data_IF_872386116831
#
_entry.id   IF_872386116831
#
_cell.length_a   1.000
_cell.length_b   1.000
_cell.length_c   1.000
_cell.angle_alpha   90.00
_cell.angle_beta   90.00
_cell.angle_gamma   90.00
#
_symmetry.space_group_name_H-M   'P 1'
#
loop_
_entity.id
_entity.type
_entity.pdbx_description
1 polymer ?
#
# COMPACT_ATOMS: atom_id res chain seq x y z
N UNK A 1 -38.23 23.64 -39.56
CA UNK A 1 -38.02 25.03 -38.60
C UNK A 1 -38.03 24.02 -37.09
N UNK A 2 -36.38 24.05 -36.86
CA UNK A 2 -35.68 23.37 -35.91
C UNK A 2 -36.37 22.50 -34.48
N UNK A 3 -35.54 21.63 -34.66
CA UNK A 3 -35.69 20.15 -34.11
C UNK A 3 -34.73 21.05 -32.50
N UNK A 4 -34.92 20.93 -31.71
CA UNK A 4 -33.77 21.54 -30.25
C UNK A 4 -33.82 20.01 -29.45
N UNK A 5 -33.30 19.29 -29.68
CA UNK A 5 -32.92 17.77 -28.45
C UNK A 5 -31.79 18.48 -27.43
N UNK A 6 -32.36 18.85 -26.16
CA UNK A 6 -31.63 19.22 -25.10
C UNK A 6 -31.28 17.57 -24.48
N UNK A 7 -29.61 17.11 -25.10
CA UNK A 7 -29.25 16.13 -24.28
C UNK A 7 -28.58 16.70 -23.08
N UNK A 8 -29.30 15.98 -22.24
CA UNK A 8 -28.65 16.59 -20.66
C UNK A 8 -27.26 15.57 -20.82
N UNK A 9 -26.15 15.91 -21.02
CA UNK A 9 -25.40 15.31 -20.61
C UNK A 9 -25.06 14.88 -19.29
N UNK A 10 -25.20 13.21 -19.11
CA UNK A 10 -24.74 12.74 -17.65
C UNK A 10 -23.34 12.88 -17.45
N UNK A 11 -23.35 13.87 -16.17
CA UNK A 11 -21.82 14.31 -15.70
C UNK A 11 -21.58 12.86 -14.67
N UNK A 12 -21.34 11.80 -15.22
CA UNK A 12 -20.57 10.57 -14.03
C UNK A 12 -19.68 11.41 -13.28
N UNK A 13 -20.13 11.62 -12.99
CA UNK A 13 -19.07 12.20 -11.10
C UNK A 13 -18.35 11.12 -10.89
N UNK A 14 -17.44 10.86 -11.13
CA UNK A 14 -16.44 10.31 -10.98
C UNK A 14 -16.00 10.19 -9.08
N UNK A 15 -16.46 9.57 -8.84
CA UNK A 15 -16.87 9.65 -6.94
C UNK A 15 -15.40 9.63 -6.79
N UNK A 16 -14.41 10.64 -6.38
CA UNK A 16 -13.17 10.33 -5.86
C UNK A 16 -13.62 10.70 -4.51
N UNK A 17 -12.69 9.53 -3.87
CA UNK A 17 -13.06 9.19 -2.27
C UNK A 17 -12.49 10.44 -1.79
N UNK A 18 -13.17 11.22 -0.74
CA UNK A 18 -12.74 12.33 0.07
C UNK A 18 -10.82 12.12 0.24
N UNK A 19 -10.22 12.61 -0.68
CA UNK A 19 -8.89 12.96 0.16
C UNK A 19 -8.92 13.57 1.81
N UNK A 20 -8.25 12.35 2.78
CA UNK A 20 -7.76 13.31 3.52
C UNK A 20 -6.47 13.69 3.64
N UNK A 21 -6.92 15.19 3.70
CA UNK A 21 -5.39 16.42 3.48
C UNK A 21 -5.34 16.43 5.05
N UNK A 22 -3.89 15.67 5.42
CA UNK A 22 -3.51 16.00 6.38
C UNK A 22 -2.73 17.35 6.51
N UNK A 23 -2.66 18.40 6.76
CA UNK A 23 -1.85 19.39 6.44
C UNK A 23 -0.51 19.40 8.18
N UNK A 24 0.59 18.90 7.78
CA UNK A 24 1.72 18.71 8.11
C UNK A 24 2.21 17.21 8.18
N UNK A 25 3.47 16.79 8.87
CA UNK A 25 3.96 15.85 9.04
C UNK A 25 3.56 14.76 10.22
N UNK A 26 2.31 14.47 10.26
CA UNK A 26 1.64 13.20 11.47
C UNK A 26 2.99 12.35 12.13
N UNK A 27 2.98 13.40 13.41
CA UNK A 27 4.29 12.49 14.22
C UNK A 27 3.50 12.26 14.99
N UNK A 28 2.33 10.93 15.52
CA UNK A 28 1.93 10.71 16.86
C UNK A 28 2.13 9.05 17.55
N UNK A 29 2.54 9.20 18.72
CA UNK A 29 2.36 7.93 19.33
C UNK A 29 1.53 6.73 18.52
N UNK A 30 2.60 5.24 18.32
CA UNK A 30 2.31 4.75 18.15
C UNK A 30 1.11 3.56 18.54
N UNK A 31 0.01 3.02 18.53
CA UNK A 31 -1.18 2.25 19.01
C UNK A 31 -0.43 1.13 20.11
N UNK A 32 -0.50 0.99 20.67
CA UNK A 32 -0.39 -0.79 21.38
C UNK A 32 -0.30 -1.78 20.15
N UNK A 33 -0.94 -1.98 19.58
CA UNK A 33 -1.38 -2.92 17.87
C UNK A 33 -0.12 -2.83 17.75
N UNK A 34 0.21 -1.59 17.12
CA UNK A 34 1.68 -1.43 16.07
C UNK A 34 3.04 -1.13 16.85
N UNK A 35 2.73 -1.08 18.46
CA UNK A 35 4.18 -0.87 19.22
C UNK A 35 4.56 -2.60 19.21
N UNK A 36 3.31 -3.90 19.74
CA UNK A 36 4.00 -5.18 19.37
C UNK A 36 4.18 -5.92 18.13
N UNK A 37 3.73 -5.36 17.26
CA UNK A 37 4.20 -5.67 15.89
C UNK A 37 5.38 -5.30 15.72
N UNK A 38 5.85 -4.02 16.13
CA UNK A 38 7.29 -3.81 15.96
C UNK A 38 8.25 -4.16 17.07
N UNK A 39 7.80 -4.62 18.22
CA UNK A 39 8.44 -5.70 18.99
C UNK A 39 8.67 -6.82 18.62
N UNK A 40 7.92 -7.17 18.00
CA UNK A 40 7.86 -8.29 17.56
C UNK A 40 8.88 -8.84 16.36
N UNK A 41 8.76 -7.93 15.14
CA UNK A 41 9.70 -7.48 13.91
C UNK A 41 10.94 -7.26 14.62
N UNK A 42 11.21 -6.61 15.56
CA UNK A 42 13.05 -6.32 16.06
C UNK A 42 12.61 -7.10 16.99
N UNK A 43 12.47 -8.34 17.50
CA UNK A 43 13.16 -9.58 18.31
C UNK A 43 13.31 -10.64 17.57
N UNK A 44 13.12 -10.62 15.85
CA UNK A 44 13.00 -11.92 15.20
C UNK A 44 13.62 -12.00 13.88
N UNK A 45 13.74 -10.72 13.32
CA UNK A 45 14.85 -10.44 12.72
C UNK A 45 16.26 -10.51 12.57
N UNK A 46 16.51 -10.61 14.02
CA UNK A 46 17.76 -10.22 14.36
C UNK A 46 18.23 -11.57 14.72
N UNK A 47 17.55 -12.65 14.67
CA UNK A 47 17.86 -14.15 14.77
C UNK A 47 18.14 -14.83 13.34
N UNK A 48 18.98 -15.58 13.03
CA UNK A 48 18.85 -15.98 12.10
C UNK A 48 17.85 -16.69 11.24
N UNK A 49 16.96 -16.88 11.79
CA UNK A 49 15.41 -17.26 10.79
C UNK A 49 15.01 -16.63 10.07
N UNK A 50 15.25 -16.61 8.53
CA UNK A 50 14.66 -15.99 7.62
C UNK A 50 13.12 -15.73 7.56
N UNK A 51 12.46 -16.12 8.31
CA UNK A 51 11.03 -16.97 8.15
C UNK A 51 10.28 -16.27 9.08
N UNK A 52 10.14 -14.84 9.44
CA UNK A 52 8.91 -14.42 10.24
C UNK A 52 7.93 -12.71 9.58
N UNK A 53 8.24 -13.01 8.35
CA UNK A 53 6.96 -12.55 7.97
C UNK A 53 5.44 -12.79 7.94
N UNK A 54 4.98 -13.05 9.70
CA UNK A 54 3.84 -13.54 9.93
C UNK A 54 2.45 -12.80 9.67
N UNK A 55 3.19 -11.64 10.12
CA UNK A 55 2.65 -10.11 9.55
C UNK A 55 2.20 -9.92 8.31
N UNK A 56 2.59 -10.18 7.42
CA UNK A 56 2.79 -10.03 5.95
C UNK A 56 0.97 -10.89 5.71
N UNK A 57 0.44 -9.67 4.77
CA UNK A 57 -0.80 -10.41 4.14
C UNK A 57 -0.64 -10.35 2.64
N UNK A 58 -0.87 -12.11 2.23
CA UNK A 58 -0.26 -11.82 0.83
C UNK A 58 -1.89 -12.32 0.00
N UNK A 59 -1.53 -11.64 -1.22
CA UNK A 59 -3.02 -11.21 -2.20
C UNK A 59 -2.70 -11.72 -3.27
N UNK A 60 -3.13 -13.05 -3.69
CA UNK A 60 -2.22 -13.57 -5.35
C UNK A 60 -4.00 -12.76 -5.75
N UNK A 61 -3.14 -12.54 -7.51
CA UNK A 61 -4.27 -12.32 -8.46
C UNK A 61 -4.46 -12.87 -9.27
N UNK A 62 -4.92 -13.58 -10.11
CA UNK A 62 -4.94 -14.29 -10.85
C UNK A 62 -6.05 -13.54 -12.15
N UNK A 63 -5.43 -13.24 -13.58
CA UNK A 63 -5.78 -12.28 -14.43
C UNK A 63 -6.28 -13.66 -15.48
N UNK A 64 -7.58 -13.85 -15.90
CA UNK A 64 -8.05 -14.99 -16.12
C UNK A 64 -8.25 -14.95 -17.79
N UNK A 65 -8.51 -13.40 -18.23
CA UNK A 65 -8.53 -12.50 -19.61
C UNK A 65 -7.98 -11.70 -19.55
N UNK A 66 -7.65 -11.16 -20.77
CA UNK A 66 -6.96 -9.49 -21.10
C UNK A 66 -5.17 -9.53 -21.01
N UNK A 67 -4.78 -8.35 -21.53
CA UNK A 67 -3.50 -8.06 -21.26
C UNK A 67 -3.36 -7.13 -19.94
N UNK A 68 -2.39 -7.49 -19.03
CA UNK A 68 -1.99 -6.68 -17.87
C UNK A 68 -1.02 -5.46 -17.91
N UNK A 69 -1.45 -4.44 -18.14
CA UNK A 69 -0.37 -3.33 -18.20
C UNK A 69 0.31 -3.02 -16.80
N UNK A 70 1.52 -3.22 -16.79
CA UNK A 70 2.68 -3.02 -15.47
C UNK A 70 2.25 -2.20 -15.13
N UNK A 71 2.63 -0.67 -16.16
CA UNK A 71 2.61 0.73 -15.83
C UNK A 71 1.07 1.06 -15.68
N UNK A 72 -0.02 0.60 -15.98
CA UNK A 72 -1.60 0.84 -15.48
C UNK A 72 -1.93 0.51 -13.58
N UNK A 73 -1.39 -0.69 -13.44
CA UNK A 73 -0.76 -1.14 -12.06
C UNK A 73 -0.09 -0.44 -11.16
N UNK A 74 0.80 -0.18 -11.92
CA UNK A 74 1.96 0.83 -10.61
C UNK A 74 0.91 2.63 -10.62
N UNK A 75 0.59 3.33 -11.70
CA UNK A 75 -0.63 4.29 -11.00
C UNK A 75 -1.59 3.88 -10.67
N UNK A 76 -2.17 2.72 -10.80
CA UNK A 76 -3.64 2.57 -9.49
C UNK A 76 -3.00 2.20 -8.34
N UNK A 77 -1.57 1.55 -8.27
CA UNK A 77 -1.47 1.08 -6.79
C UNK A 77 -0.39 2.78 -5.72
N UNK A 78 -0.09 3.60 -7.01
CA UNK A 78 0.48 5.12 -6.09
C UNK A 78 -0.73 5.98 -5.63
N UNK A 79 -2.15 5.60 -6.87
CA UNK A 79 -3.65 6.49 -6.36
C UNK A 79 -3.69 6.05 -4.89
N UNK A 80 -3.77 4.82 -4.57
CA UNK A 80 -3.88 4.28 -3.13
C UNK A 80 -2.92 4.39 -2.32
N UNK A 81 -1.65 4.67 -2.36
CA UNK A 81 -0.58 5.20 -1.51
C UNK A 81 -0.98 6.53 -1.52
N UNK A 82 -1.38 7.44 -2.54
CA UNK A 82 -1.78 8.77 -2.28
C UNK A 82 -3.19 8.97 -1.18
N UNK A 83 -3.91 7.99 -1.47
CA UNK A 83 -5.11 8.28 -0.41
C UNK A 83 -4.80 7.78 0.64
N UNK A 84 -4.34 6.84 1.15
CA UNK A 84 -4.09 6.29 2.29
C UNK A 84 -3.02 6.48 2.83
N UNK A 85 -2.85 6.95 4.47
CA UNK A 85 -1.53 7.49 4.69
C UNK A 85 -0.97 6.44 5.48
N UNK A 86 -2.06 5.48 6.23
CA UNK A 86 -1.33 4.16 6.68
C UNK A 86 -0.23 3.32 5.83
N UNK A 87 -0.65 3.38 4.78
CA UNK A 87 0.37 2.99 3.76
C UNK A 87 1.32 3.03 3.34
N UNK A 88 1.69 4.94 4.43
CA UNK A 88 3.20 5.30 4.03
C UNK A 88 3.50 5.66 5.60
N UNK A 89 3.06 5.00 6.17
CA UNK A 89 3.21 5.76 7.62
C UNK A 89 4.54 4.51 8.12
N UNK A 90 5.21 4.72 8.76
CA UNK A 90 6.65 4.29 9.49
C UNK A 90 6.87 4.29 10.46
N UNK A 91 7.07 3.45 11.22
CA UNK A 91 7.23 3.32 12.74
C UNK A 91 8.70 4.06 13.13
N UNK A 92 9.02 4.89 14.02
CA UNK A 92 10.14 4.93 14.69
C UNK A 92 10.10 4.91 16.05
N UNK A 93 11.47 4.41 16.63
CA UNK A 93 11.75 4.57 17.81
C UNK A 93 13.00 6.12 17.92
N UNK A 94 12.15 6.78 18.83
CA UNK A 94 12.66 8.64 18.79
C UNK A 94 13.51 8.31 20.75
N UNK A 95 14.97 8.12 20.27
CA UNK A 95 15.15 8.12 21.70
C UNK A 95 15.13 9.91 22.35
N UNK A 96 14.73 10.71 21.63
CA UNK A 96 14.44 11.44 22.73
C UNK A 96 13.46 11.52 23.71
N UNK A 97 12.06 11.72 23.02
CA UNK A 97 10.63 10.57 24.04
C UNK A 97 11.20 9.58 24.56
N UNK A 98 11.76 8.43 24.15
CA UNK A 98 11.56 7.45 24.57
C UNK A 98 10.15 6.07 24.11
N UNK A 99 9.71 7.01 22.89
CA UNK A 99 8.70 6.24 22.77
C UNK A 99 8.91 5.91 20.76
N UNK A 100 7.86 4.93 20.53
CA UNK A 100 7.53 4.78 19.14
C UNK A 100 6.16 5.72 18.35
N UNK A 101 7.01 6.33 17.89
CA UNK A 101 5.98 7.57 16.61
C UNK A 101 6.17 6.94 15.33
N UNK A 102 4.81 7.20 15.25
CA UNK A 102 4.43 7.08 13.68
C UNK A 102 4.83 8.59 12.75
N UNK A 103 5.30 8.30 12.00
CA UNK A 103 5.68 9.13 10.76
C UNK A 103 5.33 9.09 9.39
N UNK A 104 4.44 10.18 9.26
CA UNK A 104 3.77 9.43 7.82
C UNK A 104 4.57 10.13 6.45
N UNK A 105 4.85 9.23 5.80
CA UNK A 105 6.43 9.82 4.79
C UNK A 105 5.34 10.37 3.30
N UNK A 106 5.74 11.47 3.09
CA UNK A 106 5.62 12.10 1.76
C UNK A 106 5.34 11.08 0.49
N UNK A 107 4.81 11.11 -0.35
CA UNK A 107 4.54 10.72 -1.63
C UNK A 107 5.50 11.24 -2.42
N UNK A 108 6.97 10.67 -2.82
CA UNK A 108 7.64 10.67 -3.93
C UNK A 108 7.50 9.46 -4.69
N UNK A 109 7.11 9.98 -6.43
CA UNK A 109 7.06 8.72 -7.06
C UNK A 109 8.31 7.95 -7.33
N UNK A 110 9.49 8.65 -7.39
CA UNK A 110 10.54 8.29 -7.11
C UNK A 110 11.00 7.10 -5.98
N UNK A 111 10.65 7.05 -4.86
CA UNK A 111 10.86 6.31 -3.87
C UNK A 111 9.76 5.06 -3.49
N UNK A 112 8.96 5.00 -4.71
CA UNK A 112 8.37 3.42 -4.75
C UNK A 112 8.74 2.50 -5.82
N UNK A 113 10.22 1.96 -5.88
CA UNK A 113 10.30 0.62 -7.41
C UNK A 113 9.05 -0.21 -6.92
N UNK A 114 8.95 -0.46 -8.20
CA UNK A 114 8.24 -1.34 -8.80
C UNK A 114 8.31 -2.49 -9.63
N UNK A 115 9.45 -3.72 -8.66
CA UNK A 115 10.07 -4.78 -9.12
C UNK A 115 9.19 -6.13 -10.01
N UNK A 116 9.31 -5.96 -11.35
CA UNK A 116 8.50 -6.88 -11.83
C UNK A 116 9.47 -7.95 -11.45
N UNK A 117 9.14 -8.93 -10.86
CA UNK A 117 9.51 -10.09 -10.69
C UNK A 117 8.65 -11.32 -12.29
N UNK A 118 9.78 -12.22 -12.97
CA UNK A 118 9.11 -12.80 -13.72
C UNK A 118 7.66 -13.88 -12.79
N UNK A 119 6.64 -13.97 -13.45
CA UNK A 119 5.30 -14.13 -13.20
C UNK A 119 5.39 -15.93 -12.54
N UNK A 120 4.38 -15.67 -11.33
CA UNK A 120 4.38 -16.93 -11.17
C UNK A 120 3.34 -17.83 -11.86
N UNK A 121 4.21 -18.83 -12.70
CA UNK A 121 2.93 -19.45 -13.56
C UNK A 121 2.37 -20.30 -13.35
N UNK A 122 2.55 -20.82 -12.20
CA UNK A 122 1.64 -22.45 -11.51
C UNK A 122 1.61 -21.98 -10.24
N UNK A 123 0.11 -22.55 -9.98
CA UNK A 123 -0.29 -22.34 -8.38
C UNK A 123 0.69 -22.74 -7.58
N UNK A 124 1.25 -23.99 -7.52
CA UNK A 124 2.43 -24.53 -6.91
C UNK A 124 3.68 -23.52 -6.56
N UNK A 125 4.37 -22.74 -7.62
CA UNK A 125 4.82 -21.63 -7.69
C UNK A 125 4.75 -20.98 -6.68
N UNK A 126 2.84 -20.19 -6.41
CA UNK A 126 2.07 -19.48 -5.29
C UNK A 126 2.21 -20.05 -4.29
N UNK A 127 2.16 -21.26 -3.96
CA UNK A 127 1.78 -21.53 -2.65
C UNK A 127 3.47 -21.95 -2.22
N UNK A 128 4.73 -22.31 -2.95
CA UNK A 128 5.78 -22.37 -2.41
C UNK A 128 5.83 -21.06 -1.89
N UNK A 129 5.93 -20.34 -2.46
CA UNK A 129 6.12 -18.13 -2.15
C UNK A 129 5.20 -18.07 -1.13
N UNK A 130 3.96 -18.61 -0.86
CA UNK A 130 3.44 -17.92 0.48
C UNK A 130 3.47 -18.40 1.65
N UNK A 131 4.36 -19.90 1.50
CA UNK A 131 4.56 -20.89 2.32
C UNK A 131 6.13 -21.10 2.84
N UNK A 132 7.23 -20.05 2.35
CA UNK A 132 8.47 -20.16 2.33
C UNK A 132 9.02 -18.73 3.34
#
# INVERSE_FOLDING_TARGET
MNLIRNRRAATTRVNEPPKLVVSGQLQASASFAQQRIWLHEQLYFNHQSSSLAIYNILVPLQIKQGSLSVERIRLALLSVLDQHMILRTSIRFNETSGQLEQQVQPLSHDLYSFEHTLGIDSPEQLEAMLTA
#
